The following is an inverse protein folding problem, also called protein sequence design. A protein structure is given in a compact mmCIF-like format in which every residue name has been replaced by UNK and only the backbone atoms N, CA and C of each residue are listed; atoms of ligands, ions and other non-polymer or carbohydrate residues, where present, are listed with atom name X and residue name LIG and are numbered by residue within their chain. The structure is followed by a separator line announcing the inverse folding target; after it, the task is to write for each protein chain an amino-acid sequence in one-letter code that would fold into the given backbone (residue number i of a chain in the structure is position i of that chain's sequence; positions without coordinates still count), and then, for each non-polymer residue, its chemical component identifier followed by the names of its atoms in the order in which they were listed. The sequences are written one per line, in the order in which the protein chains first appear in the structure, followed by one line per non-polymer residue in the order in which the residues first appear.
data_IF_966231016661
#
_entry.id   IF_966231016661
#
_cell.length_a   1.000
_cell.length_b   1.000
_cell.length_c   1.000
_cell.angle_alpha   90.00
_cell.angle_beta   90.00
_cell.angle_gamma   90.00
#
_symmetry.space_group_name_H-M   'P 1'
#
loop_
_entity.id
_entity.type
_entity.pdbx_description
1 polymer ?
#
# COMPACT_ATOMS: atom_id res chain seq x y z
N UNK A 1 53.13 6.64 52.86
CA UNK A 1 52.78 6.05 51.63
C UNK A 1 51.17 5.87 51.10
N UNK A 2 50.73 7.84 50.63
CA UNK A 2 49.48 7.99 50.02
C UNK A 2 49.47 7.41 48.36
N UNK A 3 48.06 6.24 48.47
CA UNK A 3 48.09 5.76 47.17
C UNK A 3 47.01 6.66 46.36
N UNK A 4 47.12 7.82 45.18
CA UNK A 4 46.21 8.26 44.61
C UNK A 4 45.80 7.51 43.83
N UNK A 5 44.26 7.29 43.89
CA UNK A 5 43.63 6.80 42.74
C UNK A 5 43.48 7.82 41.67
N UNK A 6 43.56 7.23 40.71
CA UNK A 6 43.22 8.11 39.37
C UNK A 6 42.01 7.52 38.75
N UNK A 7 40.62 8.21 38.69
CA UNK A 7 39.47 7.77 38.17
C UNK A 7 39.73 8.16 36.73
N UNK A 8 39.93 7.26 35.69
CA UNK A 8 39.66 7.64 33.96
C UNK A 8 38.04 7.53 33.82
N UNK A 9 37.78 8.88 33.61
CA UNK A 9 36.44 8.82 33.09
C UNK A 9 35.84 9.20 31.68
N UNK A 10 35.53 8.11 31.21
CA UNK A 10 35.41 7.72 29.64
C UNK A 10 34.06 8.45 29.36
N UNK A 11 34.40 9.22 28.57
CA UNK A 11 33.49 9.82 27.83
C UNK A 11 32.89 9.35 26.43
N UNK A 12 31.54 8.61 26.81
CA UNK A 12 31.12 8.22 25.62
C UNK A 12 30.55 9.25 24.61
N UNK A 13 30.97 9.43 23.49
CA UNK A 13 30.99 10.16 22.51
C UNK A 13 29.23 9.56 21.90
N UNK A 14 28.35 10.03 21.89
CA UNK A 14 27.30 9.66 21.37
C UNK A 14 27.11 10.54 20.29
N UNK A 15 27.38 9.72 18.57
CA UNK A 15 27.12 10.29 17.36
C UNK A 15 25.70 10.58 16.96
N UNK A 16 25.17 11.80 16.88
CA UNK A 16 24.08 11.53 16.28
C UNK A 16 23.70 10.86 14.96
N UNK A 17 22.95 9.90 14.96
CA UNK A 17 22.76 8.91 13.67
C UNK A 17 21.79 10.15 12.78
N UNK A 18 22.31 10.36 12.09
CA UNK A 18 22.04 11.49 11.09
C UNK A 18 20.77 10.57 10.47
N UNK A 19 19.43 10.62 10.44
CA UNK A 19 18.50 9.76 9.36
C UNK A 19 18.64 10.30 7.95
N UNK A 20 19.11 9.91 6.93
CA UNK A 20 18.61 10.37 5.31
C UNK A 20 17.30 10.73 5.80
N UNK A 21 17.14 12.41 5.75
CA UNK A 21 16.09 13.11 5.06
C UNK A 21 15.78 12.94 3.52
N UNK A 22 15.27 11.91 2.99
CA UNK A 22 14.81 12.06 1.77
C UNK A 22 13.99 13.47 1.35
N UNK A 23 14.89 14.32 0.63
CA UNK A 23 14.38 15.28 0.63
C UNK A 23 13.00 15.26 -0.41
N UNK A 24 11.75 15.43 0.30
CA UNK A 24 10.45 15.81 -0.37
C UNK A 24 10.68 16.56 -1.32
N UNK A 25 9.82 15.64 -2.26
CA UNK A 25 9.70 16.27 -3.53
C UNK A 25 8.74 17.29 -3.31
N UNK A 26 9.15 18.67 -3.64
CA UNK A 26 8.20 20.13 -3.38
C UNK A 26 6.74 19.73 -3.94
N UNK A 27 6.10 18.80 -3.29
CA UNK A 27 4.04 18.76 -4.32
C UNK A 27 3.89 18.04 -2.98
N UNK A 28 2.14 17.87 -3.15
CA UNK A 28 1.59 16.97 -2.74
C UNK A 28 0.81 16.34 -3.57
N UNK A 29 0.74 14.62 -2.87
CA UNK A 29 -0.36 13.32 -3.80
C UNK A 29 -1.29 13.47 -2.57
N UNK A 30 -2.73 13.68 -3.63
CA UNK A 30 -3.89 13.57 -2.58
C UNK A 30 -4.84 12.18 -2.81
N UNK A 31 -4.95 11.71 -1.72
CA UNK A 31 -5.72 10.65 -1.51
C UNK A 31 -7.06 10.13 -1.28
N UNK A 32 -7.92 10.28 -2.50
CA UNK A 32 -9.75 10.07 -1.99
C UNK A 32 -10.28 9.16 -2.12
N UNK A 33 -10.89 8.02 -0.39
CA UNK A 33 -11.50 7.31 -1.31
C UNK A 33 -13.06 7.55 -1.80
N UNK A 34 -13.47 7.42 -3.14
CA UNK A 34 -14.75 7.29 -3.48
C UNK A 34 -15.58 6.17 -3.12
N UNK A 35 -15.36 4.92 -3.15
CA UNK A 35 -15.89 3.89 -3.20
C UNK A 35 -15.00 2.77 -2.03
N UNK A 36 -15.62 2.25 -1.52
CA UNK A 36 -15.11 1.20 -0.80
C UNK A 36 -15.03 -0.35 -1.58
N UNK A 37 -14.24 -0.97 -2.16
CA UNK A 37 -14.39 -2.23 -2.63
C UNK A 37 -15.53 -2.95 -2.14
N UNK A 38 -15.83 -3.92 -2.90
CA UNK A 38 -16.96 -5.53 -1.69
C UNK A 38 -16.01 -6.68 -2.79
N UNK A 39 -16.00 -7.94 -1.68
CA UNK A 39 -15.46 -9.24 -2.45
C UNK A 39 -16.47 -10.21 -2.21
N UNK A 40 -16.74 -11.28 -3.17
CA UNK A 40 -17.10 -12.25 -3.01
C UNK A 40 -16.66 -13.36 -3.04
N UNK A 41 -16.79 -14.07 -2.70
CA UNK A 41 -16.60 -15.79 -2.83
C UNK A 41 -16.52 -16.46 -4.29
N UNK A 42 -15.82 -17.12 -4.53
CA UNK A 42 -16.07 -17.93 -5.71
C UNK A 42 -16.79 -19.30 -6.01
N UNK A 43 -17.42 -20.12 -7.29
CA UNK A 43 -17.78 -20.88 -6.64
C UNK A 43 -17.33 -22.26 -6.32
N UNK A 44 -15.97 -22.09 -6.04
CA UNK A 44 -15.30 -23.33 -5.34
C UNK A 44 -15.00 -22.76 -3.81
N UNK A 45 -15.11 -21.67 -3.42
CA UNK A 45 -15.09 -21.21 -1.86
C UNK A 45 -13.85 -20.91 -1.71
N UNK A 46 -12.82 -21.09 -2.75
CA UNK A 46 -11.11 -21.09 -2.02
C UNK A 46 -10.67 -19.50 -2.78
N UNK A 47 -11.49 -18.77 -3.72
CA UNK A 47 -10.99 -17.67 -3.94
C UNK A 47 -12.36 -16.68 -3.62
N UNK A 48 -11.61 -15.46 -2.73
CA UNK A 48 -12.89 -14.06 -1.83
C UNK A 48 -11.95 -12.76 -2.53
N UNK A 49 -12.48 -11.93 -3.64
CA UNK A 49 -12.38 -10.80 -4.53
C UNK A 49 -13.23 -10.27 -5.12
N UNK A 50 -12.73 -8.98 -5.37
CA UNK A 50 -13.60 -8.18 -5.42
C UNK A 50 -13.71 -8.37 -7.48
N UNK A 51 -12.91 -8.84 -8.22
CA UNK A 51 -12.97 -9.49 -9.16
C UNK A 51 -14.25 -10.52 -9.64
N UNK A 52 -14.76 -11.49 -8.36
CA UNK A 52 -15.61 -12.17 -8.57
C UNK A 52 -16.37 -11.78 -8.66
N UNK A 53 -17.58 -12.92 -9.42
CA UNK A 53 -19.14 -12.19 -9.63
C UNK A 53 -19.69 -11.85 -8.53
N UNK A 54 -20.27 -10.18 -8.76
CA UNK A 54 -20.98 -9.53 -7.56
C UNK A 54 -20.18 -8.82 -6.69
N UNK A 55 -18.73 -8.81 -6.87
CA UNK A 55 -17.72 -8.12 -6.05
C UNK A 55 -17.60 -6.59 -6.98
N UNK A 56 -16.65 -5.62 -6.04
CA UNK A 56 -16.47 -4.41 -7.32
C UNK A 56 -15.05 -3.89 -6.57
N UNK A 57 -14.54 -3.47 -8.11
CA UNK A 57 -13.15 -2.63 -7.27
C UNK A 57 -13.40 -1.21 -5.83
N UNK A 58 -12.88 -1.45 -5.32
CA UNK A 58 -12.38 0.19 -4.67
C UNK A 58 -12.04 0.78 -5.51
N UNK A 59 -12.36 2.72 -5.51
CA UNK A 59 -12.10 3.73 -6.29
C UNK A 59 -11.66 4.30 -5.70
N UNK A 60 -10.43 5.34 -6.07
CA UNK A 60 -10.04 6.04 -5.72
C UNK A 60 -9.58 7.19 -6.32
N UNK A 61 -9.65 8.34 -6.00
CA UNK A 61 -9.01 9.67 -6.94
C UNK A 61 -7.69 9.63 -6.52
N UNK A 62 -6.53 10.10 -7.08
CA UNK A 62 -5.49 10.49 -7.15
C UNK A 62 -5.29 11.76 -7.58
N UNK A 63 -4.66 12.69 -6.71
CA UNK A 63 -4.72 14.13 -7.46
C UNK A 63 -3.07 14.03 -6.87
N UNK A 64 -1.79 14.00 -7.76
CA UNK A 64 -0.86 14.57 -7.60
C UNK A 64 -0.74 15.93 -8.27
N UNK A 65 -0.22 16.97 -7.36
CA UNK A 65 0.38 18.64 -7.29
C UNK A 65 1.75 18.85 -6.84
N UNK A 66 2.34 18.97 -8.18
CA UNK A 66 3.96 19.43 -7.64
C UNK A 66 4.61 20.56 -8.89
N UNK A 67 4.97 21.35 -8.08
CA UNK A 67 5.19 22.95 -9.23
C UNK A 67 7.05 22.27 -9.78
N UNK A 68 7.39 21.49 -9.50
CA UNK A 68 8.26 21.09 -10.01
C UNK A 68 8.20 20.23 -11.29
N UNK A 69 7.08 19.87 -11.23
CA UNK A 69 6.82 18.32 -11.94
C UNK A 69 5.97 19.29 -13.37
N UNK A 70 5.59 20.38 -12.97
CA UNK A 70 4.99 21.39 -14.17
C UNK A 70 6.14 22.22 -14.60
N UNK A 71 7.21 22.52 -14.16
CA UNK A 71 7.83 23.42 -14.93
C UNK A 71 9.01 23.04 -15.71
N UNK A 72 9.74 21.80 -15.09
CA UNK A 72 10.67 21.07 -15.80
C UNK A 72 9.72 19.75 -16.71
N UNK A 73 9.00 19.63 -16.95
CA UNK A 73 8.28 18.81 -17.76
C UNK A 73 8.53 17.25 -17.29
N UNK A 74 8.71 17.10 -16.16
CA UNK A 74 9.83 15.59 -15.77
C UNK A 74 7.82 14.88 -15.85
N UNK A 75 8.52 13.97 -16.39
CA UNK A 75 7.75 12.75 -16.94
C UNK A 75 7.19 11.78 -15.40
N UNK A 76 8.04 12.02 -14.87
CA UNK A 76 7.80 10.80 -13.39
C UNK A 76 8.22 11.48 -12.12
N UNK A 77 7.22 12.36 -11.51
CA UNK A 77 7.05 13.18 -10.84
C UNK A 77 6.33 11.52 -9.21
N UNK A 78 4.91 11.31 -9.72
CA UNK A 78 4.79 10.45 -8.38
C UNK A 78 4.82 9.17 -9.00
N UNK A 79 5.32 8.18 -8.33
CA UNK A 79 4.95 6.81 -8.43
C UNK A 79 3.33 5.99 -7.74
N UNK A 80 2.58 5.63 -8.44
CA UNK A 80 1.53 4.90 -7.97
C UNK A 80 1.77 3.40 -7.48
N UNK A 81 1.19 3.31 -6.58
CA UNK A 81 1.36 1.74 -6.38
C UNK A 81 -0.21 1.42 -5.48
N UNK A 82 -0.34 0.08 -5.12
CA UNK A 82 -1.50 -0.29 -4.17
C UNK A 82 -1.28 -2.13 -3.68
N UNK A 83 0.21 -1.87 -3.33
CA UNK A 83 0.28 -3.22 -2.36
C UNK A 83 -0.72 -3.92 -1.80
N UNK A 84 -0.54 -5.84 -2.33
CA UNK A 84 -1.79 -6.18 -1.44
C UNK A 84 -1.28 -6.13 0.58
N UNK A 85 -2.07 -6.52 1.14
CA UNK A 85 -1.78 -6.37 2.56
C UNK A 85 -1.35 -7.78 3.11
N UNK A 86 -1.26 -7.91 4.20
CA UNK A 86 -0.27 -9.18 4.97
C UNK A 86 -1.46 -10.35 5.23
N UNK A 87 -2.57 -9.58 5.57
CA UNK A 87 -3.60 -10.14 6.01
C UNK A 87 -5.08 -9.32 6.00
N UNK A 88 -6.12 -10.52 6.46
CA UNK A 88 -7.56 -9.48 6.82
C UNK A 88 -7.07 -8.67 8.12
N UNK A 89 -8.15 -7.48 7.82
CA UNK A 89 -8.70 -6.67 9.05
C UNK A 89 -8.77 -7.51 9.87
N UNK A 90 -9.83 -7.68 9.68
CA UNK A 90 -10.95 -8.86 10.50
C UNK A 90 -11.25 -10.13 9.17
N UNK A 91 -11.51 -11.31 10.29
CA UNK A 91 -12.01 -12.58 9.40
C UNK A 91 -13.18 -13.49 10.26
N UNK A 92 -13.75 -14.76 9.97
CA UNK A 92 -13.77 -15.58 10.71
C UNK A 92 -12.91 -15.96 11.49
N UNK A 93 -13.16 -17.61 12.38
CA UNK A 93 -12.34 -18.16 13.06
C UNK A 93 -11.47 -19.25 11.92
N UNK A 94 -10.77 -19.16 12.23
CA UNK A 94 -10.34 -19.75 10.30
C UNK A 94 -9.74 -19.47 8.96
N UNK A 95 -10.62 -18.33 8.90
CA UNK A 95 -10.93 -17.16 7.51
C UNK A 95 -9.65 -16.76 7.24
N UNK A 96 -8.51 -16.47 8.18
CA UNK A 96 -7.14 -15.83 7.56
C UNK A 96 -5.70 -16.64 7.70
N UNK A 97 -6.07 -18.12 7.52
CA UNK A 97 -5.04 -19.39 7.35
C UNK A 97 -5.15 -19.54 6.49
N UNK A 98 -3.79 -19.60 5.39
CA UNK A 98 -2.91 -20.13 4.54
C UNK A 98 -3.53 -19.13 3.62
N UNK A 99 -3.78 -17.85 3.85
CA UNK A 99 -4.65 -17.27 2.93
C UNK A 99 -2.83 -16.38 2.22
N UNK A 100 -3.23 -16.28 0.43
CA UNK A 100 -2.19 -15.36 -0.31
C UNK A 100 -2.86 -14.21 -1.08
N UNK A 101 -2.52 -12.92 -0.87
CA UNK A 101 -3.30 -11.71 -1.43
C UNK A 101 -2.14 -11.36 -2.32
N UNK A 102 -3.22 -10.94 -3.52
CA UNK A 102 -2.67 -10.25 -4.61
C UNK A 102 -3.79 -9.00 -5.18
N UNK A 103 -3.32 -7.77 -4.88
CA UNK A 103 -3.92 -6.48 -5.62
C UNK A 103 -3.54 -6.13 -7.07
N UNK A 104 -4.20 -5.43 -7.52
CA UNK A 104 -4.33 -4.87 -9.05
C UNK A 104 -5.16 -3.65 -9.03
N UNK A 105 -3.95 -2.71 -9.79
CA UNK A 105 -5.21 -1.78 -10.13
C UNK A 105 -5.42 -0.86 -11.22
N UNK A 106 -5.87 -0.20 -11.55
CA UNK A 106 -6.40 0.52 -12.69
C UNK A 106 -6.29 1.87 -12.82
N UNK A 107 -5.51 2.77 -14.16
CA UNK A 107 -5.60 3.92 -13.94
C UNK A 107 -6.72 4.95 -14.99
N UNK A 108 -7.74 5.08 -14.69
CA UNK A 108 -8.47 5.92 -16.05
C UNK A 108 -8.96 4.81 -16.87
N UNK A 109 -9.57 3.39 -16.22
CA UNK A 109 -9.97 2.76 -16.91
C UNK A 109 -9.02 1.44 -17.89
N UNK A 110 -7.37 2.32 -17.54
CA UNK A 110 -6.36 1.04 -18.30
C UNK A 110 -6.02 -0.13 -18.24
N UNK A 111 -5.25 -0.57 -18.75
CA UNK A 111 -5.19 -2.12 -18.39
C UNK A 111 -4.47 -2.44 -16.95
N UNK A 112 -4.91 -3.41 -15.86
CA UNK A 112 -4.68 -3.88 -14.73
C UNK A 112 -3.10 -3.84 -14.54
N UNK A 113 -2.73 -3.30 -13.76
CA UNK A 113 -1.06 -3.33 -13.15
C UNK A 113 -0.89 -3.47 -11.33
N UNK A 114 0.07 -4.41 -12.06
CA UNK A 114 0.17 -5.36 -10.02
C UNK A 114 0.18 -4.63 -9.58
N UNK A 115 -0.57 -4.64 -8.37
CA UNK A 115 -0.36 -4.04 -7.27
C UNK A 115 1.16 -3.32 -6.58
N UNK A 116 2.35 -4.37 -6.80
CA UNK A 116 3.63 -3.55 -5.85
C UNK A 116 4.45 -3.47 -7.41
N UNK A 117 3.83 -3.09 -8.41
CA UNK A 117 4.53 -2.62 -9.23
C UNK A 117 4.05 -0.93 -8.96
N UNK A 118 5.25 -0.05 -9.69
CA UNK A 118 4.96 1.70 -9.78
C UNK A 118 4.55 1.77 -10.95
N UNK A 119 3.40 2.67 -11.06
CA UNK A 119 2.56 3.80 -12.38
C UNK A 119 3.29 4.84 -11.89
N UNK A 120 4.03 4.97 -13.17
CA UNK A 120 4.59 7.15 -12.82
C UNK A 120 3.97 7.76 -13.46
N UNK A 121 3.06 8.57 -12.38
CA UNK A 121 2.07 9.77 -12.74
C UNK A 121 2.78 11.17 -12.47
N UNK A 122 2.22 12.10 -13.50
CA UNK A 122 2.29 13.51 -13.50
C UNK A 122 1.56 14.08 -12.88
N UNK A 123 1.30 15.59 -12.74
CA UNK A 123 -0.03 16.32 -12.29
C UNK A 123 -1.31 16.06 -13.31
N UNK A 124 -2.19 15.79 -12.29
CA UNK A 124 -3.18 15.68 -12.83
C UNK A 124 -4.35 15.01 -11.74
N UNK A 125 -5.87 14.80 -12.28
CA UNK A 125 -6.56 14.17 -11.11
C UNK A 125 -7.00 12.65 -12.32
N UNK A 126 -6.43 11.44 -11.57
CA UNK A 126 -6.81 10.24 -12.04
C UNK A 126 -7.27 9.51 -11.27
N UNK A 127 -8.62 8.65 -11.94
CA UNK A 127 -9.47 8.00 -11.33
C UNK A 127 -8.71 6.02 -10.98
N UNK A 128 -8.69 5.60 -9.86
CA UNK A 128 -7.95 4.99 -9.97
C UNK A 128 -9.28 3.28 -8.94
N UNK A 129 -8.80 2.90 -9.92
CA UNK A 129 -9.94 0.90 -9.78
C UNK A 129 -8.71 0.21 -8.98
N UNK A 130 -9.10 -0.02 -8.00
CA UNK A 130 -7.92 -1.11 -6.42
C UNK A 130 -9.00 -2.67 -6.60
N UNK A 131 -7.68 -3.68 -7.42
CA UNK A 131 -9.19 -4.94 -7.02
C UNK A 131 -8.06 -5.51 -5.96
N UNK A 132 -8.52 -6.40 -5.31
CA UNK A 132 -7.85 -7.39 -4.13
C UNK A 132 -8.65 -8.88 -3.88
N UNK A 133 -7.79 -9.90 -4.50
CA UNK A 133 -8.19 -11.56 -4.11
C UNK A 133 -6.92 -12.08 -3.15
N UNK A 134 -7.69 -12.49 -2.61
CA UNK A 134 -7.37 -13.50 -1.42
C UNK A 134 -7.83 -14.51 -2.08
N UNK A 135 -6.67 -15.92 -1.90
CA UNK A 135 -6.44 -17.00 -2.47
C UNK A 135 -6.81 -18.66 -0.88
N UNK A 136 -6.95 -19.10 -1.27
CA UNK A 136 -6.53 -20.14 -0.34
C UNK A 136 -6.14 -21.47 -0.82
N UNK A 137 -4.58 -21.89 -0.79
CA UNK A 137 -4.25 -23.39 -1.74
C UNK A 137 -4.84 -24.61 -1.32
N UNK A 138 -5.37 -24.45 0.16
CA UNK A 138 -6.01 -25.25 0.60
C UNK A 138 -7.34 -25.35 1.19
N UNK A 139 -8.79 -26.45 1.52
CA UNK A 139 -9.82 -25.92 1.93
C UNK A 139 -10.65 -24.58 1.46
N UNK A 140 -11.55 -24.32 1.76
CA UNK A 140 -12.90 -23.15 1.38
C UNK A 140 -12.89 -22.19 2.70
N UNK A 141 -13.02 -20.76 2.29
CA UNK A 141 -13.56 -19.69 2.67
C UNK A 141 -14.72 -19.72 4.35
N UNK A 142 -14.30 -19.97 5.34
CA UNK A 142 -15.36 -20.28 6.24
C UNK A 142 -16.02 -19.04 5.89
N UNK A 143 -18.04 -19.31 6.48
CA UNK A 143 -18.64 -18.44 6.59
C UNK A 143 -18.61 -17.41 7.51
N UNK A 144 -19.00 -16.23 6.78
CA UNK A 144 -18.78 -14.61 7.81
C UNK A 144 -18.56 -13.90 7.27
N UNK A 145 -18.01 -12.45 7.70
CA UNK A 145 -18.08 -11.36 6.95
C UNK A 145 -16.10 -10.86 6.98
N UNK A 146 -15.70 -10.34 5.99
CA UNK A 146 -14.41 -10.27 6.01
C UNK A 146 -13.88 -8.89 5.39
N UNK A 147 -12.98 -8.73 6.59
CA UNK A 147 -12.49 -7.15 5.75
C UNK A 147 -11.24 -7.24 5.68
N UNK A 148 -10.38 -6.62 4.48
CA UNK A 148 -9.47 -6.52 4.20
C UNK A 148 -8.75 -4.66 3.80
N UNK A 149 -7.58 -3.96 4.06
CA UNK A 149 -7.06 -3.04 3.49
C UNK A 149 -6.03 -2.88 2.86
N UNK A 150 -6.12 -2.25 1.51
CA UNK A 150 -5.39 -2.24 0.75
C UNK A 150 -4.73 -0.56 0.83
N UNK A 151 -3.24 -0.29 0.95
CA UNK A 151 -2.71 1.08 1.25
C UNK A 151 -2.37 1.42 -0.13
N UNK A 152 -3.19 2.61 -0.78
CA UNK A 152 -2.80 3.06 -2.08
C UNK A 152 -1.43 4.05 -1.39
N UNK A 153 -0.30 3.73 -2.58
CA UNK A 153 0.62 5.06 -2.15
C UNK A 153 0.60 5.68 -3.18
N UNK A 154 1.34 7.10 -3.22
CA UNK A 154 1.76 8.04 -3.78
C UNK A 154 3.25 8.75 -3.49
N UNK A 155 4.30 8.50 -3.71
CA UNK A 155 5.50 8.70 -3.57
C UNK A 155 6.36 9.75 -4.63
#
# INVERSE_FOLDING_TARGET
MKRFCVALSALALSLPFSGVAHAAIIGTCTITVVNAGTMTVNGALNVLGSGEAGGNAAIVTVEPDSLVCSILNLLDCYGLSAPPPAAFLSAPAGGGDSVTYASTYAVDGGAPVNGVTTTRLINGNYTVAVDLTASRATGVFPAGAYQAQVTVRCE
#
